data_IF_440454373081
#
_entry.id   IF_440454373081
#
_cell.length_a   1.000
_cell.length_b   1.000
_cell.length_c   1.000
_cell.angle_alpha   90.00
_cell.angle_beta   90.00
_cell.angle_gamma   90.00
#
_symmetry.space_group_name_H-M   'P 1'
#
loop_
_entity.id
_entity.type
_entity.pdbx_description
1 polymer ?
#
# COMPACT_ATOMS: atom_id res chain seq x y z
N UNK A 1 13.65 18.32 12.12
CA UNK A 1 14.94 18.86 12.83
C UNK A 1 15.83 18.55 13.47
N UNK A 2 17.38 18.19 13.10
CA UNK A 2 18.33 17.13 13.82
C UNK A 2 18.87 18.44 14.46
N UNK A 3 19.62 17.62 15.45
CA UNK A 3 20.50 17.93 16.68
C UNK A 3 21.73 17.83 16.44
N UNK A 4 23.21 18.82 16.87
CA UNK A 4 24.73 18.36 16.73
C UNK A 4 24.61 17.42 18.13
N UNK A 5 25.16 16.05 17.81
CA UNK A 5 26.03 15.65 19.14
C UNK A 5 27.39 14.88 18.85
N UNK A 6 28.12 15.06 19.49
CA UNK A 6 28.82 14.47 19.46
C UNK A 6 29.15 13.00 19.65
N UNK A 7 30.17 12.19 18.64
CA UNK A 7 30.31 10.44 18.85
C UNK A 7 31.26 10.40 19.42
N UNK A 8 31.40 8.55 19.99
CA UNK A 8 32.53 8.70 21.15
C UNK A 8 33.88 8.90 20.86
N UNK A 9 34.24 9.57 19.24
CA UNK A 9 35.58 9.49 19.12
C UNK A 9 35.43 11.38 19.47
N UNK A 10 34.56 11.68 19.61
CA UNK A 10 34.49 13.29 20.21
C UNK A 10 33.95 14.04 18.57
N UNK A 11 33.76 13.34 17.23
CA UNK A 11 33.54 14.34 16.42
C UNK A 11 32.22 14.65 16.55
N UNK A 12 32.03 15.95 15.91
CA UNK A 12 30.04 16.46 16.20
C UNK A 12 29.93 15.63 14.56
N UNK A 13 28.59 15.56 14.89
CA UNK A 13 27.89 15.03 13.93
C UNK A 13 26.60 15.41 14.12
N UNK A 14 25.86 15.70 12.51
CA UNK A 14 24.32 15.79 12.94
C UNK A 14 23.69 14.73 12.63
N UNK A 15 22.65 14.66 13.43
CA UNK A 15 21.85 13.68 14.37
C UNK A 15 20.55 14.09 13.67
N UNK A 16 19.44 13.43 13.30
CA UNK A 16 17.83 13.34 13.49
C UNK A 16 17.84 11.98 13.49
N UNK A 17 16.16 11.58 14.36
CA UNK A 17 15.55 10.87 14.31
C UNK A 17 15.06 10.09 12.71
N UNK A 18 15.36 8.93 12.52
CA UNK A 18 14.75 8.68 11.25
C UNK A 18 13.18 8.17 11.08
N UNK A 19 12.73 8.39 10.36
CA UNK A 19 11.46 7.81 9.84
C UNK A 19 11.39 6.93 9.43
N UNK A 20 11.57 5.30 9.68
CA UNK A 20 12.50 3.92 8.89
C UNK A 20 10.87 3.68 8.83
N UNK A 21 10.13 3.17 9.38
CA UNK A 21 8.57 2.59 9.12
C UNK A 21 7.38 3.72 9.67
N UNK A 22 6.45 3.11 8.31
CA UNK A 22 5.36 3.30 9.13
C UNK A 22 4.11 2.50 8.69
N UNK A 23 3.25 1.92 9.76
CA UNK A 23 2.31 0.34 9.08
C UNK A 23 1.17 1.13 9.14
N UNK A 24 0.83 0.84 8.30
CA UNK A 24 -0.89 1.23 7.84
C UNK A 24 -1.60 0.80 6.52
N UNK A 25 -2.54 0.55 6.52
CA UNK A 25 -3.67 -0.44 5.72
C UNK A 25 -3.31 0.61 4.82
N UNK A 26 -4.31 0.58 3.58
CA UNK A 26 -4.30 1.26 2.35
C UNK A 26 -4.93 2.56 2.09
N UNK A 27 -5.80 2.56 2.97
CA UNK A 27 -6.95 3.96 3.21
C UNK A 27 -5.55 5.20 3.81
N UNK A 28 -4.87 4.17 4.88
CA UNK A 28 -4.19 5.19 5.97
C UNK A 28 -2.63 5.29 4.72
N UNK A 29 -2.37 4.38 4.14
CA UNK A 29 -1.04 4.80 3.27
C UNK A 29 -1.52 6.06 2.10
N UNK A 30 -2.68 5.94 1.66
CA UNK A 30 -3.20 6.73 1.01
C UNK A 30 -3.34 8.15 1.61
N UNK A 31 -3.46 8.86 2.89
CA UNK A 31 -3.72 9.80 4.02
C UNK A 31 -1.89 9.89 3.81
N UNK A 32 -0.85 9.32 4.44
CA UNK A 32 0.18 9.77 4.30
C UNK A 32 1.06 9.98 3.23
N UNK A 33 0.68 9.40 2.00
CA UNK A 33 1.51 9.77 0.84
C UNK A 33 0.22 10.56 0.57
N UNK A 34 -0.88 11.14 0.78
CA UNK A 34 -1.67 12.52 0.43
C UNK A 34 -2.25 12.20 -1.07
N UNK A 35 -2.43 10.74 -1.43
CA UNK A 35 -3.42 10.66 -2.48
C UNK A 35 -4.69 10.03 -2.39
N UNK A 36 -5.55 10.71 -3.77
CA UNK A 36 -6.72 10.46 -3.31
C UNK A 36 -7.07 8.35 -3.38
N UNK A 37 -8.13 8.00 -3.37
CA UNK A 37 -8.85 6.87 -3.04
C UNK A 37 -8.25 5.81 -4.68
N UNK A 38 -8.39 6.67 -5.27
CA UNK A 38 -8.63 5.95 -6.76
C UNK A 38 -6.89 6.01 -6.93
N UNK A 39 -5.94 5.84 -6.48
CA UNK A 39 -4.62 6.19 -6.98
C UNK A 39 -3.97 4.97 -6.10
N UNK A 40 -2.52 4.55 -6.55
CA UNK A 40 -1.72 3.76 -6.09
C UNK A 40 -1.30 4.89 -4.64
N UNK A 41 -0.68 4.25 -3.77
CA UNK A 41 0.23 5.25 -2.86
C UNK A 41 1.54 4.74 -3.31
N UNK A 42 2.22 4.13 -4.18
CA UNK A 42 3.57 3.68 -4.35
C UNK A 42 3.74 4.41 -6.00
N UNK A 43 2.50 4.04 -6.63
CA UNK A 43 2.97 4.72 -7.98
C UNK A 43 2.03 5.98 -8.70
N UNK A 44 2.34 6.31 -9.53
CA UNK A 44 1.46 7.18 -10.15
C UNK A 44 0.11 6.50 -11.12
N UNK A 45 0.11 5.57 -10.88
CA UNK A 45 -0.82 4.73 -11.51
C UNK A 45 -2.34 4.87 -10.88
N UNK A 46 -3.57 5.30 -11.82
CA UNK A 46 -5.04 5.26 -11.60
C UNK A 46 -5.20 4.22 -11.23
N UNK A 47 -6.61 3.88 -11.21
CA UNK A 47 -7.70 2.96 -10.81
C UNK A 47 -7.70 2.08 -12.12
N UNK A 48 -8.15 2.65 -13.22
CA UNK A 48 -7.82 2.46 -14.61
C UNK A 48 -6.32 1.54 -15.10
N UNK A 49 -5.67 2.24 -14.75
CA UNK A 49 -4.45 1.72 -15.34
C UNK A 49 -3.85 0.42 -14.50
N UNK A 50 -4.46 -0.05 -12.91
CA UNK A 50 -4.60 -1.04 -12.75
C UNK A 50 -4.08 -2.53 -13.49
N UNK A 51 -3.36 -3.12 -13.17
CA UNK A 51 -3.37 -4.29 -14.47
C UNK A 51 -2.72 -4.22 -15.72
N UNK A 52 -2.63 -3.45 -16.33
CA UNK A 52 -1.69 -2.92 -17.62
C UNK A 52 -0.23 -3.68 -17.25
N UNK A 53 0.46 -3.50 -18.21
CA UNK A 53 1.71 -4.02 -18.76
C UNK A 53 3.12 -3.09 -18.74
N UNK A 54 2.44 -2.00 -17.87
CA UNK A 54 2.98 -0.89 -18.15
C UNK A 54 3.81 -0.38 -16.77
N UNK A 55 5.10 -0.40 -16.81
CA UNK A 55 5.78 0.24 -15.27
C UNK A 55 5.50 1.57 -15.06
N UNK A 56 4.54 2.14 -14.40
CA UNK A 56 4.58 3.35 -13.77
C UNK A 56 5.45 3.90 -12.86
N UNK A 57 5.53 4.90 -13.37
CA UNK A 57 6.72 6.08 -12.20
C UNK A 57 6.27 5.76 -10.97
N UNK A 58 7.22 6.04 -9.67
CA UNK A 58 6.74 5.57 -8.22
C UNK A 58 6.54 7.48 -7.71
N UNK A 59 5.52 7.16 -6.97
CA UNK A 59 4.91 7.88 -6.57
C UNK A 59 6.07 8.50 -5.54
N UNK A 60 7.06 10.05 -5.67
CA UNK A 60 7.98 10.55 -4.90
C UNK A 60 6.92 11.45 -3.83
N UNK A 61 7.90 11.23 -2.49
CA UNK A 61 7.23 12.36 -1.93
C UNK A 61 7.37 13.80 -2.17
N UNK A 62 8.83 14.29 -2.65
CA UNK A 62 9.23 15.44 -3.31
C UNK A 62 8.02 15.82 -4.77
N UNK A 63 7.43 15.07 -5.49
CA UNK A 63 6.87 14.79 -6.11
C UNK A 63 5.42 15.83 -5.93
N UNK A 64 4.35 14.80 -4.74
CA UNK A 64 3.42 14.89 -3.98
C UNK A 64 3.79 16.52 -3.34
N UNK A 65 4.62 16.68 -2.68
CA UNK A 65 5.07 18.44 -2.77
C UNK A 65 5.18 19.45 -3.50
N UNK A 66 5.55 18.99 -4.26
CA UNK A 66 5.44 20.33 -5.63
C UNK A 66 3.78 20.30 -6.00
N UNK A 67 2.87 19.18 -5.95
CA UNK A 67 1.63 19.51 -6.40
C UNK A 67 1.21 20.18 -5.40
N UNK A 68 0.90 19.68 -4.30
CA UNK A 68 0.80 20.35 -3.01
C UNK A 68 0.79 22.05 -3.13
N UNK A 69 1.99 22.14 -3.68
CA UNK A 69 2.09 23.88 -3.45
C UNK A 69 1.72 24.38 -4.64
N UNK A 70 1.80 23.90 -5.85
CA UNK A 70 0.99 24.47 -7.34
C UNK A 70 -0.19 24.40 -6.55
N UNK A 71 -0.96 23.37 -5.68
CA UNK A 71 -2.32 23.76 -5.65
C UNK A 71 -2.74 24.97 -4.67
N UNK A 72 -1.34 25.17 -3.85
CA UNK A 72 -1.76 26.19 -2.86
C UNK A 72 -1.33 27.48 -3.41
N UNK A 73 -0.67 27.73 -4.45
CA UNK A 73 -0.84 29.02 -4.74
C UNK A 73 -1.72 29.48 -5.94
N UNK A 74 -2.53 28.57 -5.56
CA UNK A 74 -4.26 28.82 -6.56
C UNK A 74 -5.37 29.46 -5.72
N UNK A 75 -5.35 28.31 -4.51
CA UNK A 75 -6.39 28.35 -3.67
C UNK A 75 -6.39 28.55 -2.22
N UNK A 76 -6.72 29.30 -1.40
CA UNK A 76 -6.29 28.93 0.48
C UNK A 76 -6.62 28.02 0.70
N UNK A 77 -5.96 27.00 1.30
CA UNK A 77 -6.43 25.34 2.16
C UNK A 77 -7.81 26.39 3.07
N UNK A 78 -7.92 27.05 3.65
CA UNK A 78 -9.02 27.87 4.15
C UNK A 78 -10.67 27.70 3.39
N UNK A 79 -10.36 27.94 2.37
CA UNK A 79 -11.25 27.35 1.34
C UNK A 79 -11.58 25.71 1.05
N UNK A 80 -12.03 25.16 1.92
CA UNK A 80 -11.64 23.74 2.08
C UNK A 80 -12.38 22.95 0.92
N UNK A 81 -14.03 24.00 0.20
CA UNK A 81 -14.29 23.13 -0.61
C UNK A 81 -13.78 22.90 -2.43
N UNK A 82 -13.07 24.28 -2.06
CA UNK A 82 -12.00 25.26 -3.65
C UNK A 82 -11.13 24.32 -3.65
N UNK A 83 -10.58 24.17 -2.27
CA UNK A 83 -9.35 23.89 -2.12
C UNK A 83 -9.35 22.32 -2.75
N UNK A 84 -9.83 21.41 -1.87
CA UNK A 84 -9.90 20.10 -2.40
C UNK A 84 -10.43 19.84 -3.51
N UNK A 85 -11.54 20.69 -4.06
CA UNK A 85 -11.95 20.69 -5.62
C UNK A 85 -10.62 20.49 -6.82
N UNK A 86 -9.72 21.34 -5.97
CA UNK A 86 -8.38 21.39 -6.73
C UNK A 86 -7.53 20.79 -6.43
N UNK A 87 -7.32 19.91 -5.41
CA UNK A 87 -6.36 19.01 -5.46
C UNK A 87 -6.64 17.51 -5.89
N UNK A 88 -7.97 17.39 -6.31
CA UNK A 88 -8.33 16.10 -6.85
C UNK A 88 -7.68 16.39 -8.21
N UNK A 89 -7.71 17.43 -9.35
CA UNK A 89 -7.12 17.72 -10.08
C UNK A 89 -5.76 16.97 -10.23
N UNK A 90 -4.90 17.26 -9.27
CA UNK A 90 -3.55 16.45 -9.20
C UNK A 90 -3.36 15.66 -8.05
N UNK A 91 -4.54 14.59 -8.26
CA UNK A 91 -5.11 13.08 -7.67
C UNK A 91 -4.56 13.26 -6.10
N UNK A 92 -4.64 14.57 -5.35
CA UNK A 92 -4.47 14.72 -4.09
C UNK A 92 -5.54 14.59 -3.19
N UNK A 93 -5.42 14.39 -1.78
CA UNK A 93 -6.66 14.20 -0.46
C UNK A 93 -7.06 15.37 -0.42
N UNK A 94 -6.39 16.09 -0.31
CA UNK A 94 -6.17 17.59 0.13
C UNK A 94 -5.99 18.20 1.33
N UNK A 95 -4.85 17.01 1.95
CA UNK A 95 -3.74 17.25 2.59
C UNK A 95 -2.81 18.56 2.42
N UNK A 96 -2.51 19.44 3.13
CA UNK A 96 -1.84 20.63 2.32
C UNK A 96 -0.03 20.81 3.18
N UNK A 97 -0.11 20.20 4.51
CA UNK A 97 0.79 19.79 5.15
C UNK A 97 1.27 18.22 5.94
N UNK A 98 1.83 17.62 5.01
CA UNK A 98 2.37 16.20 5.37
C UNK A 98 3.16 16.31 6.51
N UNK A 99 3.00 15.58 7.35
CA UNK A 99 4.05 15.15 8.98
C UNK A 99 5.07 15.00 8.45
N UNK A 100 4.95 14.35 7.87
CA UNK A 100 6.94 13.83 7.05
C UNK A 100 7.50 15.01 6.07
N UNK A 101 6.97 15.52 6.02
CA UNK A 101 7.72 16.98 4.99
C UNK A 101 9.04 17.44 5.41
N UNK A 102 8.38 17.91 6.77
CA UNK A 102 10.10 18.13 7.86
C UNK A 102 10.98 17.14 8.46
N UNK A 103 10.60 15.82 8.40
CA UNK A 103 11.12 15.10 8.64
C UNK A 103 12.80 14.73 7.55
N UNK A 104 13.86 14.74 8.35
CA UNK A 104 15.22 15.00 7.75
C UNK A 104 15.22 13.49 7.11
N UNK A 105 15.51 13.24 5.62
CA UNK A 105 15.36 11.91 4.76
C UNK A 105 14.41 10.95 4.62
N UNK A 106 12.95 11.61 4.87
CA UNK A 106 11.96 11.10 4.88
C UNK A 106 10.90 11.04 3.57
N UNK A 107 11.08 9.90 2.95
CA UNK A 107 9.79 9.96 1.83
C UNK A 107 9.19 8.88 1.99
N UNK A 108 7.30 8.16 1.54
CA UNK A 108 6.44 8.09 1.88
C UNK A 108 7.03 6.50 1.03
N UNK A 109 8.01 6.59 0.01
CA UNK A 109 8.04 4.93 -1.04
C UNK A 109 9.20 4.68 0.28
N UNK A 110 9.99 5.75 1.14
CA UNK A 110 11.16 5.06 2.13
C UNK A 110 10.41 4.16 2.71
N UNK A 111 9.86 4.72 3.73
CA UNK A 111 9.72 3.95 5.09
C UNK A 111 7.75 3.40 5.05
N UNK A 112 6.93 3.37 3.89
CA UNK A 112 5.86 2.93 3.84
C UNK A 112 6.04 1.33 3.35
N UNK A 113 5.81 0.26 4.40
CA UNK A 113 6.01 -0.95 3.98
C UNK A 113 4.89 -1.73 3.80
N UNK A 114 5.37 -2.55 2.30
CA UNK A 114 3.97 -3.12 2.06
C UNK A 114 3.29 -4.00 3.38
N UNK A 115 1.97 -3.91 3.34
CA UNK A 115 0.97 -4.49 4.82
C UNK A 115 1.31 -5.52 4.34
N UNK A 116 1.37 -6.89 5.00
CA UNK A 116 1.12 -8.05 4.87
C UNK A 116 -0.12 -8.82 4.54
N UNK A 117 -0.80 -7.93 5.00
CA UNK A 117 -2.29 -8.67 5.30
C UNK A 117 -3.39 -8.87 3.90
N UNK A 118 -3.29 -7.65 3.26
CA UNK A 118 -3.84 -6.99 2.07
C UNK A 118 -3.06 -7.56 1.18
N UNK A 119 -1.82 -7.00 1.09
CA UNK A 119 -0.58 -7.74 -0.46
C UNK A 119 -0.33 -8.50 -0.61
N UNK A 120 -0.37 -9.80 0.53
CA UNK A 120 0.38 -11.18 0.73
C UNK A 120 -0.49 -11.97 0.61
N UNK A 121 -1.49 -11.88 1.67
CA UNK A 121 -2.41 -12.70 1.85
C UNK A 121 -3.37 -12.91 1.80
N UNK A 122 -4.06 -11.66 1.59
CA UNK A 122 -5.43 -11.56 0.36
C UNK A 122 -5.17 -11.60 -1.19
N UNK A 123 -4.22 -10.65 -1.96
CA UNK A 123 -3.74 -10.97 -2.64
C UNK A 123 -3.45 -12.75 -3.55
N UNK A 124 -3.02 -13.77 -2.68
CA UNK A 124 -2.90 -14.99 -2.88
C UNK A 124 -4.17 -15.53 -3.08
N UNK A 125 -5.03 -15.28 -1.98
CA UNK A 125 -7.00 -16.13 -3.32
C UNK A 125 -7.71 -14.98 -4.08
N UNK A 126 -7.17 -13.73 -4.50
CA UNK A 126 -8.14 -12.99 -5.65
C UNK A 126 -7.31 -13.33 -7.12
N UNK A 127 -6.05 -13.26 -6.71
CA UNK A 127 -4.97 -14.04 -7.46
C UNK A 127 -4.08 -15.12 -8.17
N UNK A 128 -3.45 -15.73 -7.08
CA UNK A 128 -2.92 -16.84 -7.30
C UNK A 128 -3.59 -18.16 -7.46
N UNK A 129 -4.54 -18.08 -6.44
CA UNK A 129 -5.64 -19.07 -6.21
C UNK A 129 -6.47 -19.03 -7.83
N UNK A 130 -6.89 -17.75 -8.21
CA UNK A 130 -7.37 -17.88 -9.64
C UNK A 130 -7.08 -18.44 -10.83
N UNK A 131 -5.38 -17.85 -10.70
CA UNK A 131 -4.86 -18.06 -11.73
C UNK A 131 -4.91 -19.41 -11.91
N UNK A 132 -4.70 -20.02 -11.13
CA UNK A 132 -4.44 -21.67 -10.66
C UNK A 132 -5.47 -22.66 -11.17
N UNK A 133 -6.77 -22.03 -10.72
CA UNK A 133 -7.86 -22.61 -11.23
C UNK A 133 -7.72 -22.88 -12.47
N UNK A 134 -7.92 -21.33 -13.28
CA UNK A 134 -8.04 -21.29 -14.51
C UNK A 134 -6.84 -21.62 -15.60
N UNK A 135 -5.94 -22.33 -15.04
CA UNK A 135 -5.21 -22.89 -15.94
C UNK A 135 -5.28 -24.43 -15.70
N UNK A 136 -4.70 -25.37 -14.69
CA UNK A 136 -5.24 -26.46 -14.13
C UNK A 136 -6.61 -27.00 -14.76
N UNK A 137 -7.87 -25.89 -13.76
CA UNK A 137 -8.78 -26.01 -14.11
C UNK A 137 -9.54 -26.84 -12.68
N UNK A 138 -10.95 -26.10 -12.40
CA UNK A 138 -11.38 -25.77 -10.60
C UNK A 138 -11.54 -27.29 -10.37
N UNK A 139 -12.13 -28.63 -11.37
CA UNK A 139 -12.44 -29.91 -11.15
C UNK A 139 -10.71 -30.68 -10.43
N UNK A 140 -10.01 -30.50 -11.30
CA UNK A 140 -8.68 -31.12 -11.22
C UNK A 140 -7.92 -30.71 -9.79
N UNK A 141 -8.04 -29.10 -9.60
CA UNK A 141 -7.73 -28.24 -8.35
C UNK A 141 -8.21 -28.86 -6.96
N UNK A 142 -9.46 -28.81 -7.23
CA UNK A 142 -10.20 -29.01 -6.09
C UNK A 142 -10.07 -30.63 -5.66
N UNK A 143 -10.04 -31.63 -6.53
CA UNK A 143 -9.54 -33.12 -6.50
C UNK A 143 -8.43 -32.87 -5.64
N UNK A 144 -6.99 -32.45 -5.85
CA UNK A 144 -5.84 -32.12 -5.10
C UNK A 144 -6.08 -32.01 -3.46
N UNK A 145 -7.13 -30.76 -3.61
CA UNK A 145 -7.27 -30.01 -2.37
C UNK A 145 -7.96 -31.33 -1.37
N UNK A 146 -9.01 -32.00 -2.38
CA UNK A 146 -9.53 -33.07 -1.49
C UNK A 146 -8.72 -34.27 -0.70
N UNK A 147 -7.89 -34.71 -1.71
CA UNK A 147 -6.66 -35.82 -1.50
C UNK A 147 -6.16 -35.28 -0.28
N UNK A 148 -5.87 -34.17 0.09
CA UNK A 148 -4.49 -33.53 0.83
C UNK A 148 -4.83 -34.09 2.04
N UNK A 149 -3.87 -34.69 2.76
CA UNK A 149 -3.80 -35.32 4.00
C UNK A 149 -4.07 -33.89 5.29
N UNK A 150 -4.79 -33.75 6.03
CA UNK A 150 -4.78 -32.87 6.63
C UNK A 150 -4.46 -32.93 7.73
N UNK A 151 -3.23 -32.01 8.51
CA UNK A 151 -2.48 -32.27 9.16
C UNK A 151 -3.63 -31.18 10.70
N UNK A 152 -2.85 -31.31 11.79
CA UNK A 152 -3.50 -30.80 12.90
C UNK A 152 -2.97 -29.43 13.33
N UNK A 153 -4.58 -28.85 13.22
CA UNK A 153 -4.80 -27.44 13.26
C UNK A 153 -5.32 -26.90 12.14
N UNK A 154 -5.29 -27.02 10.58
CA UNK A 154 -5.68 -27.16 9.56
C UNK A 154 -6.93 -27.76 9.02
N UNK A 155 -7.78 -27.22 8.47
CA UNK A 155 -8.90 -27.45 7.65
C UNK A 155 -9.15 -28.60 6.21
N UNK A 156 -9.83 -29.62 6.08
CA UNK A 156 -9.84 -30.13 5.22
C UNK A 156 -10.75 -29.55 4.31
N UNK A 157 -10.54 -29.51 2.69
CA UNK A 157 -11.37 -28.94 1.98
C UNK A 157 -11.85 -30.19 1.05
N UNK A 158 -13.22 -30.66 1.52
CA UNK A 158 -13.72 -31.96 1.17
C UNK A 158 -14.90 -31.53 0.22
N UNK A 159 -15.10 -30.75 -0.54
CA UNK A 159 -15.80 -29.59 -1.78
C UNK A 159 -15.20 -29.05 -2.34
N UNK A 160 -13.60 -29.05 -2.41
CA UNK A 160 -12.53 -28.31 -3.04
C UNK A 160 -12.82 -26.64 -2.47
N UNK A 161 -11.76 -26.10 -3.39
CA UNK A 161 -11.74 -24.70 -2.47
C UNK A 161 -12.64 -23.30 -3.53
N UNK A 162 -12.25 -24.23 -4.76
CA UNK A 162 -13.25 -23.14 -5.85
C UNK A 162 -14.48 -23.14 -5.71
N UNK A 163 -15.18 -23.86 -5.12
CA UNK A 163 -16.78 -23.18 -4.60
C UNK A 163 -17.03 -22.43 -3.42
N UNK A 164 -16.30 -21.94 -2.58
CA UNK A 164 -15.90 -20.95 -1.64
C UNK A 164 -16.53 -19.58 -1.99
N UNK A 165 -17.39 -18.98 -1.19
CA UNK A 165 -17.76 -18.08 -1.46
C UNK A 165 -17.16 -16.81 -0.45
N UNK A 166 -17.48 -17.66 0.42
CA UNK A 166 -17.01 -16.37 2.21
C UNK A 166 -15.94 -17.21 2.54
N UNK A 167 -14.59 -16.74 2.62
CA UNK A 167 -13.53 -17.42 3.35
C UNK A 167 -13.12 -16.14 4.46
N UNK A 168 -13.07 -17.24 5.37
CA UNK A 168 -11.92 -16.58 6.29
C UNK A 168 -10.87 -16.57 5.76
N UNK A 169 -10.41 -15.71 7.67
CA UNK A 169 -8.59 -15.47 7.62
C UNK A 169 -7.92 -16.60 7.77
N UNK A 170 -9.27 -17.81 8.61
CA UNK A 170 -8.06 -18.78 8.50
C UNK A 170 -8.20 -19.94 7.45
N UNK A 171 -9.05 -19.77 6.42
CA UNK A 171 -9.24 -20.42 5.01
C UNK A 171 -8.50 -19.89 4.42
N UNK A 172 -7.72 -18.07 4.03
CA UNK A 172 -6.39 -18.26 3.69
C UNK A 172 -5.34 -18.74 3.82
N UNK A 173 -4.92 -18.52 5.48
CA UNK A 173 -3.82 -19.31 5.70
C UNK A 173 -3.61 -21.18 5.81
N UNK A 174 -5.16 -21.68 5.31
CA UNK A 174 -5.64 -23.21 5.45
C UNK A 174 -4.85 -23.63 3.56
N UNK A 175 -5.38 -22.58 2.66
CA UNK A 175 -4.42 -22.43 1.24
C UNK A 175 -3.43 -22.52 0.72
N UNK A 176 -2.88 -21.19 1.96
CA UNK A 176 -1.74 -20.95 1.66
C UNK A 176 -0.45 -22.05 2.50
#
# INVERSE_FOLDING_TARGET
>A
MGIMMNDPVGNSRYCFTPLVSYIADTPEELLVTCMCSNISPVTTTTQDQLGDDFHHQLQKGSSTIAHIKAVMQSVLPADVSKFFAMCKKFNLNGIHEPFWQEWALSDPLSFITPEPLHHLHHMFWDHDLQWTIFVVGANELDFHFMLLQVSIGYCSFKDGVSTLKQISSRDHRNVQ
#
